data_IF_697229917281
#
_entry.id   IF_697229917281
#
_cell.length_a   1.000
_cell.length_b   1.000
_cell.length_c   1.000
_cell.angle_alpha   90.00
_cell.angle_beta   90.00
_cell.angle_gamma   90.00
#
_symmetry.space_group_name_H-M   'P 1'
#
loop_
_entity.id
_entity.type
_entity.pdbx_description
1 polymer ?
#
# COMPACT_ATOMS: atom_id res chain seq x y z
N UNK A 1 3.33 7.56 -15.97
CA UNK A 1 2.69 6.44 -15.50
C UNK A 1 1.19 6.52 -14.46
N UNK A 2 0.59 6.92 -14.79
CA UNK A 2 -0.15 6.77 -13.13
C UNK A 2 0.16 6.48 -11.90
N UNK A 3 -0.79 7.02 -11.06
CA UNK A 3 -0.51 5.91 -9.39
C UNK A 3 -1.47 4.80 -9.52
N UNK A 4 -1.17 3.79 -8.92
CA UNK A 4 -2.29 2.46 -8.99
C UNK A 4 -3.55 3.28 -7.82
N UNK A 5 -4.01 2.46 -7.73
CA UNK A 5 -5.54 2.57 -7.24
C UNK A 5 -5.62 2.34 -5.82
N UNK A 6 -5.23 1.59 -5.28
CA UNK A 6 -4.61 1.37 -3.88
C UNK A 6 -3.99 2.98 -2.88
N UNK A 7 -2.79 3.30 -4.05
CA UNK A 7 -2.38 4.45 -3.51
C UNK A 7 -3.36 5.66 -3.70
N UNK A 8 -3.76 6.30 -4.84
CA UNK A 8 -5.12 6.60 -4.77
C UNK A 8 -5.98 6.89 -3.70
N UNK A 9 -6.20 5.97 -3.35
CA UNK A 9 -7.13 6.10 -1.97
C UNK A 9 -5.94 6.09 -0.56
N UNK A 10 -4.99 5.57 -0.71
CA UNK A 10 -4.43 6.59 0.37
C UNK A 10 -4.18 8.09 0.46
N UNK A 11 -3.67 8.55 -0.85
CA UNK A 11 -3.78 9.83 -0.85
C UNK A 11 -5.07 10.32 -0.40
N UNK A 12 -6.30 10.16 -0.86
CA UNK A 12 -7.81 10.56 -0.78
C UNK A 12 -7.82 10.42 0.83
N UNK A 13 -7.37 9.50 1.90
CA UNK A 13 -7.39 9.25 3.17
C UNK A 13 -6.16 10.17 4.23
N UNK A 14 -5.29 10.14 3.74
CA UNK A 14 -4.22 10.87 3.72
C UNK A 14 -4.81 12.18 4.69
N UNK A 15 -5.31 12.95 3.37
CA UNK A 15 -5.34 14.17 3.09
C UNK A 15 -7.21 14.82 3.41
N UNK A 16 -8.12 13.81 4.31
CA UNK A 16 -9.43 13.80 5.04
C UNK A 16 -8.86 13.75 6.34
N UNK A 17 -7.94 13.51 7.12
CA UNK A 17 -7.28 13.21 8.37
C UNK A 17 -9.19 12.32 8.78
N UNK A 18 -9.06 11.28 8.27
CA UNK A 18 -10.23 10.66 8.97
C UNK A 18 -9.73 9.45 9.45
N UNK A 19 -11.11 9.19 10.95
CA UNK A 19 -10.86 8.21 12.00
C UNK A 19 -10.59 7.16 11.26
N UNK A 20 -9.46 6.21 11.71
CA UNK A 20 -9.59 4.83 10.85
C UNK A 20 -9.18 4.71 9.31
N UNK A 21 -8.69 6.04 8.62
CA UNK A 21 -7.89 6.26 7.38
C UNK A 21 -6.64 5.18 7.18
N UNK A 22 -6.22 4.98 7.93
CA UNK A 22 -5.02 3.94 8.05
C UNK A 22 -6.11 1.84 7.65
N UNK A 23 -6.66 2.06 8.64
CA UNK A 23 -7.42 0.38 8.11
C UNK A 23 -8.33 0.59 6.75
N UNK A 24 -8.62 1.43 7.16
CA UNK A 24 -9.33 1.49 5.23
C UNK A 24 -8.23 1.70 4.61
N UNK A 25 -7.13 2.43 4.39
CA UNK A 25 -5.81 2.03 3.64
C UNK A 25 -5.27 0.47 3.28
N UNK A 26 -5.45 -0.25 4.90
CA UNK A 26 -5.18 -1.59 4.62
C UNK A 26 -5.86 -2.45 3.83
N UNK A 27 -7.08 -2.08 4.11
CA UNK A 27 -8.16 -3.25 3.57
C UNK A 27 -8.67 -2.97 2.13
N UNK A 28 -7.75 -1.29 1.33
CA UNK A 28 -7.93 -1.24 -0.16
C UNK A 28 -6.64 -2.11 -0.35
N UNK A 29 -5.32 -2.19 0.28
CA UNK A 29 -4.34 -3.32 -0.30
C UNK A 29 -4.49 -4.33 -0.49
N UNK A 30 -5.31 -4.98 0.66
CA UNK A 30 -5.68 -6.18 0.87
C UNK A 30 -6.80 -6.72 -0.42
N UNK A 31 -7.66 -5.99 -1.36
CA UNK A 31 -8.71 -5.97 -1.92
C UNK A 31 -7.72 -5.92 -2.99
N UNK A 32 -6.81 -5.28 -3.82
CA UNK A 32 -5.70 -5.25 -4.54
C UNK A 32 -5.18 -6.25 -4.80
N UNK A 33 -4.22 -6.94 -3.92
CA UNK A 33 -3.63 -7.83 -3.65
C UNK A 33 -4.88 -9.63 -3.75
N UNK A 34 -5.49 -9.42 -3.70
CA UNK A 34 -7.28 -10.76 -3.70
C UNK A 34 -6.98 -10.52 -5.16
N UNK A 35 -7.02 -9.70 -5.92
CA UNK A 35 -7.00 -9.94 -7.47
C UNK A 35 -6.15 -10.77 -7.64
N UNK A 36 -5.10 -11.06 -7.35
CA UNK A 36 -3.97 -11.71 -7.85
C UNK A 36 -3.64 -13.18 -7.01
N UNK A 37 -3.78 -13.91 -7.82
CA UNK A 37 -4.03 -15.60 -7.26
C UNK A 37 -2.48 -16.05 -6.71
N UNK A 38 -1.53 -16.02 -7.55
CA UNK A 38 0.11 -16.58 -7.21
C UNK A 38 0.85 -15.39 -6.43
N UNK A 39 1.34 -16.37 -5.15
CA UNK A 39 2.38 -15.75 -4.55
C UNK A 39 3.57 -14.74 -5.08
N UNK A 40 3.87 -14.86 -6.05
CA UNK A 40 4.94 -14.12 -7.27
C UNK A 40 4.16 -12.63 -7.94
N UNK A 41 2.79 -12.91 -8.31
CA UNK A 41 2.58 -11.74 -8.38
C UNK A 41 1.64 -10.86 -7.72
N UNK A 42 1.35 -11.52 -6.16
CA UNK A 42 1.11 -10.40 -4.99
C UNK A 42 2.75 -9.78 -5.01
N UNK A 43 3.85 -10.46 -4.79
CA UNK A 43 4.93 -10.21 -4.24
C UNK A 43 5.18 -8.46 -5.37
N UNK A 44 5.16 -8.77 -6.54
CA UNK A 44 5.24 -7.83 -7.75
C UNK A 44 4.05 -6.53 -7.33
N UNK A 45 3.32 -7.00 -7.41
CA UNK A 45 1.87 -5.88 -7.04
C UNK A 45 2.41 -5.17 -5.91
N UNK A 46 2.77 -5.49 -4.58
CA UNK A 46 3.82 -4.85 -3.49
C UNK A 46 4.78 -4.10 -4.06
N UNK A 47 5.48 -4.60 -4.53
CA UNK A 47 6.96 -4.09 -5.24
C UNK A 47 6.25 -2.89 -5.93
N UNK A 48 5.20 -2.34 -7.00
CA UNK A 48 4.75 -1.65 -7.71
C UNK A 48 4.25 -0.62 -6.48
N UNK A 49 3.10 -1.07 -5.50
CA UNK A 49 2.46 0.06 -4.00
C UNK A 49 3.64 0.43 -3.88
N UNK A 50 5.06 -0.29 -3.78
CA UNK A 50 6.09 0.73 -2.95
C UNK A 50 6.75 1.51 -3.56
N UNK A 51 6.54 1.20 -5.13
CA UNK A 51 7.35 2.47 -6.04
C UNK A 51 6.16 3.67 -5.93
N UNK A 52 5.19 3.89 -5.71
CA UNK A 52 3.87 4.40 -6.12
C UNK A 52 4.05 5.53 -4.63
N UNK A 53 4.07 4.50 -3.52
CA UNK A 53 4.21 5.10 -2.42
C UNK A 53 5.05 6.09 -2.53
N UNK A 54 6.43 5.96 -2.31
CA UNK A 54 7.47 6.82 -2.84
C UNK A 54 7.43 7.61 -3.44
N UNK A 55 6.57 7.43 -4.69
CA UNK A 55 6.56 8.65 -5.59
C UNK A 55 5.40 9.96 -5.12
N UNK A 56 4.26 9.17 -4.23
CA UNK A 56 3.65 9.72 -3.16
C UNK A 56 3.88 11.15 -2.45
N UNK A 57 5.05 10.07 -1.62
CA UNK A 57 5.48 10.97 -0.85
C UNK A 57 6.77 12.00 -1.40
N UNK A 58 7.41 11.88 -2.31
CA UNK A 58 7.65 13.24 -3.06
C UNK A 58 6.77 14.00 -3.51
N UNK A 59 5.52 13.32 -3.69
CA UNK A 59 4.68 14.66 -4.31
C UNK A 59 3.79 15.28 -3.10
N UNK A 60 3.67 14.59 -2.02
CA UNK A 60 2.43 15.24 -0.74
C UNK A 60 3.66 14.73 0.20
N UNK A 61 4.77 14.89 0.58
CA UNK A 61 5.64 15.38 1.63
C UNK A 61 4.82 15.47 2.98
N UNK A 62 3.50 16.26 3.13
CA UNK A 62 2.72 15.96 4.44
C UNK A 62 2.21 15.24 4.76
N UNK A 63 1.84 14.26 3.40
CA UNK A 63 1.45 12.79 3.98
C UNK A 63 2.25 11.70 4.38
N UNK A 64 4.07 11.86 4.92
CA UNK A 64 5.07 11.01 4.89
C UNK A 64 4.86 9.94 6.15
N UNK A 65 4.06 10.86 7.40
CA UNK A 65 3.98 10.03 8.29
C UNK A 65 2.70 8.64 8.03
N UNK A 66 1.44 9.72 7.53
CA UNK A 66 0.35 8.18 6.83
C UNK A 66 0.83 7.43 5.99
N UNK A 67 1.66 7.63 4.79
CA UNK A 67 2.35 6.96 4.10
C UNK A 67 3.61 5.91 4.65
N UNK A 68 3.87 6.26 5.95
CA UNK A 68 5.15 5.28 6.68
C UNK A 68 4.13 4.44 7.45
N UNK A 69 3.18 4.24 7.48
CA UNK A 69 2.43 3.98 8.08
C UNK A 69 1.92 2.71 7.11
N UNK A 70 1.26 3.26 6.13
CA UNK A 70 0.71 2.26 5.03
C UNK A 70 2.25 1.35 4.05
N UNK A 71 3.22 1.74 4.61
CA UNK A 71 4.58 0.74 4.09
C UNK A 71 4.81 -0.08 5.05
N UNK A 72 4.45 -0.07 6.18
CA UNK A 72 5.16 -1.11 7.31
C UNK A 72 3.83 -1.67 7.24
N UNK A 73 2.79 -1.73 6.99
CA UNK A 73 1.80 -2.87 6.72
C UNK A 73 2.23 -3.51 5.50
N UNK A 74 2.50 -3.01 4.10
CA UNK A 74 3.21 -3.92 3.06
C UNK A 74 4.40 -4.27 3.65
N UNK A 75 5.41 -4.15 4.49
CA UNK A 75 6.20 -5.06 4.85
C UNK A 75 5.78 -6.46 5.84
N UNK A 76 5.20 -5.96 6.50
CA UNK A 76 4.43 -7.51 7.40
C UNK A 76 3.41 -8.12 6.02
N UNK A 77 2.93 -7.84 4.83
CA UNK A 77 2.25 -8.91 3.92
C UNK A 77 3.74 -9.46 2.90
N UNK A 78 4.63 -8.71 2.47
CA UNK A 78 5.98 -8.93 2.38
C UNK A 78 6.44 -10.49 3.35
N UNK A 79 6.64 -10.55 4.82
CA UNK A 79 6.94 -11.07 5.65
C UNK A 79 5.94 -12.56 5.37
N UNK A 80 4.87 -12.09 5.53
CA UNK A 80 3.80 -13.36 5.82
C UNK A 80 3.66 -13.96 4.14
N UNK A 81 4.26 -13.73 2.99
CA UNK A 81 4.03 -13.96 1.40
C UNK A 81 5.28 -14.82 1.79
N UNK A 82 6.46 -14.66 2.66
CA UNK A 82 7.83 -15.13 2.23
C UNK A 82 7.27 -16.34 3.16
N UNK A 83 6.78 -15.98 4.89
CA UNK A 83 6.51 -17.71 5.40
C UNK A 83 5.75 -18.42 4.45
N UNK A 84 4.74 -18.27 3.77
CA UNK A 84 3.70 -19.17 3.24
C UNK A 84 4.38 -19.76 1.98
N UNK A 85 6.06 -19.27 1.35
CA UNK A 85 6.26 -20.00 0.25
C UNK A 85 7.76 -21.04 0.73
N UNK A 86 8.06 -20.99 1.49
CA UNK A 86 9.10 -21.90 2.75
C UNK A 86 8.28 -23.20 2.97
#
# INVERSE_FOLDING_TARGET
MALSEPVHVTRRLGTTAQVGAIVMAEQAIDTYLDGYGRPDDRAIALDILLRDLARLRFLEPDLDGFVGEVERYIDLLYRDLSRRAA
#
